data_IF_997280915541
#
_entry.id   IF_997280915541
#
_cell.length_a   1.000
_cell.length_b   1.000
_cell.length_c   1.000
_cell.angle_alpha   90.00
_cell.angle_beta   90.00
_cell.angle_gamma   90.00
#
_symmetry.space_group_name_H-M   'P 1'
#
loop_
_entity.id
_entity.type
_entity.pdbx_description
1 polymer ?
#
# COMPACT_ATOMS: atom_id res chain seq x y z
N UNK A 1 -2.15 -3.91 -22.24
CA UNK A 1 -2.20 -4.53 -20.44
C UNK A 1 -1.80 -4.03 -19.44
N UNK A 2 -2.53 -3.08 -18.88
CA UNK A 2 -1.71 -2.23 -17.88
C UNK A 2 -1.67 -3.12 -16.44
N UNK A 3 -0.24 -3.74 -16.40
CA UNK A 3 -0.15 -3.53 -15.41
C UNK A 3 -0.37 -2.73 -14.15
N UNK A 4 -1.01 -2.40 -13.19
CA UNK A 4 -1.40 -1.34 -12.59
C UNK A 4 -0.33 -1.32 -11.63
N UNK A 5 1.20 -1.13 -11.74
CA UNK A 5 2.57 -0.57 -11.62
C UNK A 5 2.10 1.08 -10.53
N UNK A 6 1.79 0.42 -9.64
CA UNK A 6 1.96 1.64 -8.51
C UNK A 6 3.71 1.84 -8.17
N UNK A 7 4.00 3.00 -8.78
CA UNK A 7 5.11 3.56 -8.51
C UNK A 7 5.64 3.28 -7.26
N UNK A 8 5.85 2.39 -6.66
CA UNK A 8 7.04 2.03 -5.84
C UNK A 8 8.58 1.90 -6.00
N UNK A 9 9.02 2.64 -7.42
CA UNK A 9 10.16 2.28 -7.77
C UNK A 9 11.13 3.51 -7.63
N UNK A 10 11.03 4.46 -6.60
CA UNK A 10 11.58 5.33 -6.10
C UNK A 10 12.09 5.88 -4.76
N UNK A 11 12.41 4.52 -3.89
CA UNK A 11 12.32 5.02 -2.62
C UNK A 11 13.77 4.86 -1.91
N UNK A 12 14.58 4.12 -3.09
CA UNK A 12 15.72 3.72 -2.15
C UNK A 12 17.00 4.20 -3.50
N UNK A 13 16.50 5.01 -4.60
CA UNK A 13 17.34 5.36 -5.63
C UNK A 13 17.82 4.42 -6.69
N UNK A 14 17.65 3.15 -6.16
CA UNK A 14 17.81 2.13 -7.05
C UNK A 14 16.71 1.60 -8.12
N UNK A 15 17.12 1.10 -9.47
CA UNK A 15 16.24 0.83 -10.48
C UNK A 15 16.30 -0.17 -9.72
N UNK A 16 14.88 -0.87 -9.60
CA UNK A 16 14.57 -2.79 -9.17
C UNK A 16 14.08 -3.16 -10.79
N UNK A 17 14.18 -4.70 -10.67
CA UNK A 17 13.87 -5.33 -11.58
C UNK A 17 12.38 -5.10 -12.09
N UNK A 18 11.91 -6.10 -13.46
CA UNK A 18 10.74 -6.16 -13.33
C UNK A 18 9.99 -7.24 -12.31
N UNK A 19 10.75 -8.32 -12.23
CA UNK A 19 11.16 -9.31 -10.88
C UNK A 19 10.50 -8.69 -9.97
N UNK A 20 11.26 -7.64 -9.53
CA UNK A 20 10.98 -6.90 -7.65
C UNK A 20 9.63 -6.18 -8.04
N UNK A 21 9.51 -5.62 -8.81
CA UNK A 21 8.00 -5.05 -9.12
C UNK A 21 6.84 -5.57 -9.13
N UNK A 22 7.05 -6.96 -9.57
CA UNK A 22 5.92 -7.71 -9.84
C UNK A 22 5.94 -8.67 -8.38
N UNK A 23 6.59 -8.97 -7.59
CA UNK A 23 7.19 -9.30 -6.49
C UNK A 23 6.48 -8.76 -5.38
N UNK A 24 6.93 -7.41 -5.86
CA UNK A 24 6.04 -6.49 -4.64
C UNK A 24 4.45 -6.25 -4.68
N UNK A 25 3.74 -6.87 -5.62
CA UNK A 25 2.48 -7.00 -6.04
C UNK A 25 1.68 -8.22 -5.30
N UNK A 26 2.51 -9.41 -4.83
CA UNK A 26 2.25 -10.11 -3.95
C UNK A 26 1.48 -10.07 -2.85
N UNK A 27 1.57 -9.07 -2.49
CA UNK A 27 0.38 -8.67 -1.52
C UNK A 27 -1.11 -8.34 -1.75
N UNK A 28 -1.33 -8.53 -2.75
CA UNK A 28 -2.95 -8.76 -3.42
C UNK A 28 -3.32 -10.15 -2.86
N UNK A 29 -2.35 -11.02 -2.75
CA UNK A 29 -2.77 -12.31 -2.45
C UNK A 29 -4.10 -12.04 -1.53
N UNK A 30 -3.81 -11.24 -0.65
CA UNK A 30 -4.82 -11.29 0.25
C UNK A 30 -5.84 -10.40 0.38
N UNK A 31 -5.50 -9.54 -0.57
CA UNK A 31 -6.64 -8.64 -0.79
C UNK A 31 -8.20 -9.22 -0.60
N UNK A 32 -8.80 -10.24 -1.60
CA UNK A 32 -10.01 -10.56 -1.80
C UNK A 32 -10.40 -10.66 -0.12
N UNK A 33 -9.30 -11.44 1.04
CA UNK A 33 -10.78 -11.55 2.29
C UNK A 33 -10.28 -10.14 3.19
N UNK A 34 -9.59 -9.25 2.76
CA UNK A 34 -9.12 -7.94 3.39
C UNK A 34 -10.14 -7.17 3.07
N UNK A 35 -10.86 -7.02 1.64
CA UNK A 35 -12.17 -6.04 1.29
C UNK A 35 -13.23 -7.05 1.35
N UNK A 36 -13.65 -8.24 1.86
CA UNK A 36 -14.33 -8.88 2.41
C UNK A 36 -14.69 -8.63 4.05
N UNK A 37 -14.07 -8.26 4.51
CA UNK A 37 -13.88 -8.21 5.78
C UNK A 37 -14.05 -6.52 6.16
N UNK A 38 -13.29 -5.74 5.41
CA UNK A 38 -13.91 -4.47 5.72
C UNK A 38 -15.31 -3.85 4.75
N UNK A 39 -15.44 -4.43 4.27
CA UNK A 39 -16.63 -4.28 3.28
C UNK A 39 -18.11 -4.14 4.03
N UNK A 40 -17.70 -5.67 4.63
CA UNK A 40 -18.85 -5.84 6.01
C UNK A 40 -18.63 -4.86 6.84
N UNK A 41 -17.35 -4.64 7.91
CA UNK A 41 -17.14 -3.76 8.55
C UNK A 41 -17.86 -2.30 8.21
N UNK A 42 -17.85 -1.99 7.29
CA UNK A 42 -18.38 -0.48 6.80
C UNK A 42 -19.82 -0.32 6.68
N UNK A 43 -20.17 -1.59 6.38
CA UNK A 43 -21.77 -1.72 6.55
C UNK A 43 -22.20 -1.69 7.32
N UNK A 44 -21.66 -2.23 8.62
CA UNK A 44 -22.42 -2.13 10.07
C UNK A 44 -22.08 -1.07 10.73
N UNK A 45 -20.97 -0.21 10.30
CA UNK A 45 -20.71 0.47 11.88
C UNK A 45 -21.36 2.40 11.24
N UNK A 46 -20.73 2.14 9.77
CA UNK A 46 -21.21 3.64 9.06
C UNK A 46 -22.56 3.66 8.66
N UNK A 47 -23.73 4.56 8.71
CA UNK A 47 -24.68 4.85 8.51
C UNK A 47 -24.93 5.54 6.90
N UNK A 48 -23.53 6.19 6.55
CA UNK A 48 -23.52 6.91 5.41
C UNK A 48 -23.21 6.36 4.47
N UNK A 49 -22.62 4.66 4.48
CA UNK A 49 -22.30 4.09 3.62
C UNK A 49 -23.18 2.71 2.94
N UNK A 50 -23.55 3.22 1.85
CA UNK A 50 -24.30 2.10 1.57
C UNK A 50 -23.76 0.91 -0.04
N UNK A 51 -24.10 -0.17 -0.19
CA UNK A 51 -23.66 -1.06 -1.34
C UNK A 51 -23.55 0.03 -2.51
N UNK A 52 -24.34 0.65 -2.88
CA UNK A 52 -23.81 1.45 -3.83
C UNK A 52 -22.56 2.43 -4.04
N UNK A 53 -22.40 2.60 -2.82
CA UNK A 53 -20.95 3.70 -2.36
C UNK A 53 -19.84 2.94 -2.64
N UNK A 54 -20.03 1.38 -2.16
CA UNK A 54 -18.70 0.15 -1.79
C UNK A 54 -19.02 -0.20 -3.69
N UNK A 55 -19.84 -0.10 -4.57
CA UNK A 55 -19.20 -0.86 -6.06
C UNK A 55 -18.31 -1.31 -6.41
N UNK A 56 -17.09 -0.44 -6.04
CA UNK A 56 -15.60 -0.52 -6.66
C UNK A 56 -15.52 -1.89 -5.96
N UNK A 57 -15.65 -2.24 -4.85
CA UNK A 57 -15.22 -3.35 -4.05
C UNK A 57 -15.79 -4.75 -4.61
N UNK A 58 -17.24 -4.63 -5.41
CA UNK A 58 -17.41 -5.82 -5.58
C UNK A 58 -16.78 -6.88 -6.44
N UNK A 59 -16.15 -5.91 -7.83
CA UNK A 59 -15.40 -6.47 -9.17
C UNK A 59 -13.82 -6.63 -8.13
N UNK A 60 -13.15 -5.82 -7.00
CA UNK A 60 -12.35 -5.94 -6.89
C UNK A 60 -11.22 -6.73 -6.44
N UNK A 61 -12.18 -7.68 -5.70
CA UNK A 61 -11.69 -9.27 -5.23
C UNK A 61 -11.27 -10.10 -6.26
N UNK A 62 -12.22 -10.21 -7.42
CA UNK A 62 -12.23 -11.13 -8.46
C UNK A 62 -10.92 -10.60 -8.92
N UNK A 63 -10.47 -9.27 -9.60
CA UNK A 63 -9.11 -9.03 -9.77
C UNK A 63 -7.91 -9.12 -9.31
N UNK A 64 -8.44 -8.73 -8.10
CA UNK A 64 -6.91 -8.85 -7.52
C UNK A 64 -6.70 -10.26 -6.94
N UNK A 65 -7.61 -11.20 -7.15
CA UNK A 65 -7.52 -12.67 -7.15
C UNK A 65 -6.46 -12.67 -8.82
N UNK A 66 -6.66 -12.71 -9.66
CA UNK A 66 -5.84 -12.92 -10.92
C UNK A 66 -4.94 -12.38 -11.05
N UNK A 67 -4.94 -11.12 -10.72
CA UNK A 67 -3.89 -10.41 -10.85
C UNK A 67 -2.36 -10.71 -9.89
N UNK A 68 -2.75 -11.31 -8.56
CA UNK A 68 -2.28 -11.72 -7.72
C UNK A 68 -1.63 -13.59 -8.17
N UNK A 69 -2.58 -13.81 -8.93
CA UNK A 69 -1.95 -15.19 -9.22
C UNK A 69 -1.15 -15.38 -10.46
N UNK A 70 -1.40 -13.99 -11.14
CA UNK A 70 -0.51 -13.90 -12.41
C UNK A 70 0.81 -13.91 -11.65
N UNK A 71 1.11 -12.65 -10.98
CA UNK A 71 1.98 -12.04 -10.27
C UNK A 71 2.89 -13.85 -9.53
N UNK A 72 2.53 -14.30 -8.68
CA UNK A 72 2.87 -15.56 -8.02
C UNK A 72 3.44 -16.30 -9.38
N UNK A 73 2.56 -16.30 -10.64
CA UNK A 73 3.46 -17.98 -11.48
C UNK A 73 3.94 -16.90 -12.17
N UNK A 74 4.82 -15.33 -12.09
CA UNK A 74 6.00 -15.25 -13.11
C UNK A 74 6.78 -15.29 -11.50
N UNK A 75 6.50 -15.20 -10.84
CA UNK A 75 8.07 -14.91 -9.91
C UNK A 75 8.22 -16.16 -9.50
N UNK A 76 7.46 -17.41 -9.82
CA UNK A 76 8.07 -19.17 -9.74
C UNK A 76 8.76 -19.50 -10.94
N UNK A 77 8.54 -18.82 -12.25
CA UNK A 77 8.73 -19.16 -13.30
C UNK A 77 10.10 -18.54 -13.71
N UNK A 78 10.16 -17.44 -12.92
CA UNK A 78 11.42 -16.22 -13.33
C UNK A 78 12.40 -16.27 -12.37
N UNK A 79 12.21 -16.37 -10.97
CA UNK A 79 13.27 -16.77 -10.11
C UNK A 79 14.06 -17.72 -9.94
N UNK A 80 14.94 -17.98 -10.79
CA UNK A 80 15.56 -19.06 -11.11
C UNK A 80 17.12 -19.63 -10.45
N UNK A 81 17.19 -18.60 -9.70
CA UNK A 81 18.72 -18.55 -9.06
C UNK A 81 18.21 -18.21 -7.71
N UNK A 82 19.17 -18.67 -6.62
CA UNK A 82 18.89 -18.13 -5.10
C UNK A 82 19.37 -16.58 -5.04
N UNK A 83 19.95 -15.45 -5.65
CA UNK A 83 20.00 -14.67 -6.15
C UNK A 83 18.73 -13.78 -6.47
N UNK A 84 17.62 -14.50 -7.51
CA UNK A 84 16.56 -13.67 -7.81
C UNK A 84 15.98 -14.33 -6.97
N UNK A 85 15.35 -15.36 -6.15
CA UNK A 85 14.61 -15.82 -4.84
C UNK A 85 14.82 -14.90 -4.00
N UNK A 86 16.05 -14.61 -3.41
CA UNK A 86 16.37 -13.31 -2.17
C UNK A 86 15.55 -12.09 -2.62
N UNK A 87 15.98 -11.51 -4.36
CA UNK A 87 15.47 -10.43 -4.64
C UNK A 87 13.41 -10.21 -4.57
N UNK A 88 13.21 -11.38 -4.64
CA UNK A 88 11.89 -11.62 -4.61
C UNK A 88 10.89 -11.21 -3.18
N UNK A 89 12.07 -12.40 -2.17
CA UNK A 89 11.50 -11.90 -0.74
C UNK A 89 11.54 -10.26 -0.21
N UNK A 90 12.60 -10.12 -0.66
CA UNK A 90 13.24 -9.06 -0.42
C UNK A 90 12.36 -7.48 -0.77
N UNK A 91 11.93 -7.74 -2.12
CA UNK A 91 11.18 -7.23 -2.35
C UNK A 91 9.84 -7.06 -2.17
N UNK A 92 9.08 -8.13 -1.64
CA UNK A 92 8.06 -8.26 -1.01
C UNK A 92 7.23 -7.48 0.64
N UNK A 93 8.76 -8.36 1.41
CA UNK A 93 9.05 -7.64 2.57
C UNK A 93 9.06 -6.02 3.05
N UNK A 94 9.92 -5.55 1.72
CA UNK A 94 9.98 -3.80 1.92
C UNK A 94 8.15 -3.67 1.59
N UNK A 95 7.61 -4.26 0.48
CA UNK A 95 6.47 -3.42 0.26
C UNK A 95 5.28 -3.83 1.70
N UNK A 96 5.69 -4.76 2.47
CA UNK A 96 4.66 -5.03 3.65
C UNK A 96 5.90 -4.16 4.58
N UNK A 97 6.42 -3.39 4.59
CA UNK A 97 7.20 -2.51 5.43
C UNK A 97 6.18 -1.09 5.58
N UNK A 98 6.52 -0.92 3.60
CA UNK A 98 5.70 -0.11 3.83
C UNK A 98 4.79 0.15 4.17
N UNK A 99 3.46 -0.35 3.80
CA UNK A 99 2.54 -0.79 4.13
C UNK A 99 1.94 -0.68 5.74
N UNK A 100 2.91 -1.24 6.64
CA UNK A 100 2.85 -0.92 7.59
C UNK A 100 3.12 -0.08 8.57
N UNK A 101 3.91 0.56 7.89
CA UNK A 101 4.52 1.41 8.07
C UNK A 101 3.38 2.93 8.00
N UNK A 102 2.48 2.93 6.65
CA UNK A 102 1.49 3.73 6.43
C UNK A 102 0.14 3.46 7.74
N UNK A 103 -0.20 2.47 8.49
CA UNK A 103 -0.98 1.80 9.24
C UNK A 103 -0.80 2.63 9.88
N UNK A 104 0.70 2.60 10.65
CA UNK A 104 1.24 2.74 11.85
C UNK A 104 0.76 4.79 11.92
N UNK A 105 1.12 5.35 10.75
CA UNK A 105 0.79 6.50 10.55
C UNK A 105 -0.67 6.88 10.94
N UNK A 106 -1.62 6.33 10.43
CA UNK A 106 -3.02 6.56 10.54
C UNK A 106 -3.56 5.99 11.40
N UNK A 107 -2.96 5.28 12.33
CA UNK A 107 -3.37 4.55 13.65
C UNK A 107 -2.89 6.02 14.72
N UNK A 108 -1.46 6.05 14.87
CA UNK A 108 -1.08 7.11 15.70
C UNK A 108 -1.79 8.41 15.29
N UNK A 109 -2.14 9.09 13.97
CA UNK A 109 -2.60 10.09 13.71
C UNK A 109 -4.33 9.90 14.20
N UNK A 110 -5.24 9.04 14.10
CA UNK A 110 -6.21 9.03 14.55
C UNK A 110 -6.86 8.20 15.42
N UNK A 111 -6.14 6.86 16.17
CA UNK A 111 -6.67 6.15 17.24
C UNK A 111 -5.72 6.49 18.54
N UNK A 112 -4.40 7.00 18.27
CA UNK A 112 -3.68 7.21 19.58
C UNK A 112 -2.57 8.42 18.90
N UNK A 113 -3.16 9.43 19.10
CA UNK A 113 -2.40 10.74 18.98
C UNK A 113 -1.41 11.21 19.50
N UNK A 114 -0.29 11.42 19.07
CA UNK A 114 0.82 12.26 20.26
C UNK A 114 2.06 11.24 19.97
N UNK A 115 2.27 10.61 19.35
CA UNK A 115 3.87 9.43 19.07
C UNK A 115 3.72 9.67 17.69
N UNK A 116 3.07 11.11 16.98
CA UNK A 116 3.57 10.66 15.57
C UNK A 116 5.13 11.83 15.64
N UNK A 117 5.70 11.18 14.31
CA UNK A 117 7.49 11.39 14.12
C UNK A 117 7.99 13.03 13.86
N UNK A 118 8.45 13.83 14.49
CA UNK A 118 8.81 15.09 13.92
C UNK A 118 8.47 15.46 12.63
N UNK A 119 8.10 16.61 12.34
CA UNK A 119 7.10 17.08 10.99
C UNK A 119 6.13 16.04 10.59
N UNK A 120 5.67 15.58 10.84
CA UNK A 120 4.91 14.19 10.33
C UNK A 120 3.53 15.09 10.51
N UNK A 121 2.74 15.03 9.37
CA UNK A 121 1.36 15.72 9.03
C UNK A 121 0.69 15.31 10.18
N UNK A 122 -0.21 16.03 10.26
CA UNK A 122 -1.77 16.27 11.78
C UNK A 122 -2.70 16.41 10.71
N UNK A 123 -3.66 15.58 11.41
CA UNK A 123 -5.61 16.06 10.36
C UNK A 123 -5.51 17.37 11.49
N UNK A 124 -6.10 18.22 10.60
CA UNK A 124 -6.36 19.39 11.03
C UNK A 124 -5.65 20.54 11.46
N UNK A 125 -4.27 20.20 11.61
CA UNK A 125 -3.26 21.58 11.78
C UNK A 125 -2.77 21.99 10.03
N UNK A 126 -3.43 23.05 9.82
CA UNK A 126 -3.03 23.66 8.27
C UNK A 126 -1.51 23.89 8.62
N UNK A 127 -0.87 23.85 7.95
CA UNK A 127 0.60 23.37 7.24
C UNK A 127 1.03 24.93 7.77
N UNK A 128 1.49 25.05 9.04
CA UNK A 128 2.46 25.91 9.38
C UNK A 128 3.49 26.37 8.07
N UNK A 129 3.36 26.20 6.83
CA UNK A 129 4.44 26.55 5.76
C UNK A 129 4.38 28.10 5.47
N UNK A 130 4.85 29.14 5.71
CA UNK A 130 5.58 30.00 5.81
C UNK A 130 5.77 31.03 7.02
N UNK A 131 6.34 30.81 7.70
CA UNK A 131 6.90 31.72 8.90
C UNK A 131 8.29 31.50 9.05
N UNK A 132 9.45 30.91 7.93
CA UNK A 132 10.95 31.11 7.97
C UNK A 132 11.51 31.43 6.49
N UNK A 133 10.38 32.14 5.87
CA UNK A 133 10.61 33.10 4.54
C UNK A 133 10.85 34.14 4.98
N UNK A 134 10.09 34.89 5.91
CA UNK A 134 10.27 36.24 6.68
C UNK A 134 11.00 36.74 7.53
N UNK A 135 12.37 35.89 8.20
CA UNK A 135 13.04 35.73 8.43
C UNK A 135 14.70 36.62 7.65
N UNK A 136 14.62 36.03 6.32
CA UNK A 136 15.78 36.38 5.84
C UNK A 136 15.17 37.79 4.61
N UNK A 137 14.72 38.50 5.47
CA UNK A 137 14.61 39.95 4.49
C UNK A 137 15.35 40.90 5.14
#
# INVERSE_FOLDING_TARGET
EQVSGHSYFLHDGRARSLLEAIASSLTELFSPNVIGVRTKGMLAHYDFISKETLAYFDKRPVQAKRDSDFALTYCLDHARNREEQEAVIDALKFKCQVLWTQLDALYHAYVEPGHLPFDAWRPGEAGTADESASRAA
#
